data_IF_852065995377
#
_entry.id   IF_852065995377
#
_cell.length_a   1.000
_cell.length_b   1.000
_cell.length_c   1.000
_cell.angle_alpha   90.00
_cell.angle_beta   90.00
_cell.angle_gamma   90.00
#
_symmetry.space_group_name_H-M   'P 1'
#
loop_
_entity.id
_entity.type
_entity.pdbx_description
1 polymer ?
#
# COMPACT_ATOMS: atom_id res chain seq x y z
N UNK A 1 -31.53 -10.53 -20.68
CA UNK A 1 -30.94 -10.28 -19.25
C UNK A 1 -29.97 -8.84 -19.29
N UNK A 2 -29.50 -8.74 -20.65
CA UNK A 2 -28.72 -7.31 -20.23
C UNK A 2 -29.78 -6.26 -20.62
N UNK A 3 -30.74 -6.38 -20.88
CA UNK A 3 -32.03 -5.41 -20.52
C UNK A 3 -32.24 -5.21 -19.11
N UNK A 4 -32.51 -6.33 -18.50
CA UNK A 4 -32.71 -6.27 -16.96
C UNK A 4 -31.53 -5.69 -16.27
N UNK A 5 -30.70 -5.54 -16.77
CA UNK A 5 -29.67 -5.49 -15.73
C UNK A 5 -29.50 -3.70 -15.91
N UNK A 6 -29.87 -3.00 -16.69
CA UNK A 6 -29.66 -1.50 -16.90
C UNK A 6 -31.24 -1.28 -16.08
N UNK A 7 -31.96 -2.03 -15.83
CA UNK A 7 -32.94 -1.85 -15.26
C UNK A 7 -32.18 -1.18 -13.29
N UNK A 8 -32.34 -0.28 -13.28
CA UNK A 8 -31.76 0.58 -11.59
C UNK A 8 -30.32 1.01 -11.78
N UNK A 9 -29.90 0.45 -12.48
CA UNK A 9 -28.39 0.63 -12.61
C UNK A 9 -27.81 1.60 -13.63
N UNK A 10 -26.69 1.91 -13.23
CA UNK A 10 -25.90 3.29 -14.08
C UNK A 10 -25.19 2.51 -15.37
N UNK A 11 -24.41 1.71 -14.51
CA UNK A 11 -23.45 0.82 -15.32
C UNK A 11 -23.24 -0.81 -15.12
N UNK A 12 -23.12 -1.21 -15.94
CA UNK A 12 -22.53 -2.72 -16.21
C UNK A 12 -21.51 -3.47 -16.26
N UNK A 13 -20.77 -4.08 -15.36
CA UNK A 13 -19.60 -4.36 -16.17
C UNK A 13 -19.39 -5.99 -15.81
N UNK A 14 -18.61 -6.66 -16.45
CA UNK A 14 -18.65 -8.63 -16.52
C UNK A 14 -17.24 -8.94 -16.77
N UNK A 15 -17.29 -10.41 -16.30
CA UNK A 15 -16.66 -11.20 -16.41
C UNK A 15 -16.12 -11.61 -18.04
N UNK A 16 -14.53 -11.37 -18.05
CA UNK A 16 -14.19 -12.38 -19.95
C UNK A 16 -13.47 -13.43 -19.43
N UNK A 17 -13.34 -14.22 -20.65
CA UNK A 17 -12.02 -14.61 -21.05
C UNK A 17 -11.17 -14.19 -21.71
N UNK A 18 -9.62 -14.49 -21.37
CA UNK A 18 -8.42 -14.08 -21.63
C UNK A 18 -7.90 -14.96 -22.29
N UNK A 19 -7.44 -14.45 -23.27
CA UNK A 19 -6.65 -14.87 -24.51
C UNK A 19 -5.22 -14.97 -24.73
N UNK A 20 -4.05 -15.72 -23.99
CA UNK A 20 -2.87 -15.62 -23.81
C UNK A 20 -2.04 -16.44 -24.01
N UNK A 21 -1.01 -16.66 -25.75
CA UNK A 21 -0.19 -17.94 -26.21
C UNK A 21 -0.92 -19.01 -26.68
N UNK A 22 -2.41 -18.53 -27.21
CA UNK A 22 -3.35 -19.16 -27.77
C UNK A 22 -4.26 -20.50 -26.76
N UNK A 23 -4.15 -19.93 -25.00
CA UNK A 23 -4.63 -20.42 -24.40
C UNK A 23 -5.57 -19.58 -24.09
N UNK A 24 -7.13 -19.72 -23.90
CA UNK A 24 -8.41 -19.24 -23.03
C UNK A 24 -8.21 -19.86 -21.72
N UNK A 25 -8.11 -18.59 -20.59
CA UNK A 25 -8.41 -18.64 -19.31
C UNK A 25 -9.17 -17.93 -18.89
N UNK A 26 -10.41 -18.23 -17.70
CA UNK A 26 -11.23 -17.33 -17.20
C UNK A 26 -10.24 -15.91 -16.31
N UNK A 27 -10.98 -14.56 -16.54
CA UNK A 27 -10.61 -13.29 -16.59
C UNK A 27 -11.90 -12.73 -15.85
N UNK A 28 -12.30 -12.73 -14.24
CA UNK A 28 -13.46 -13.12 -13.36
C UNK A 28 -12.77 -11.36 -12.81
N UNK A 29 -13.69 -10.08 -13.43
CA UNK A 29 -13.70 -8.89 -12.13
C UNK A 29 -13.91 -8.94 -11.35
N UNK A 30 -13.90 -7.87 -10.35
CA UNK A 30 -14.37 -7.99 -9.00
C UNK A 30 -15.54 -6.93 -8.50
N UNK A 31 -16.63 -7.22 -7.82
CA UNK A 31 -17.65 -6.41 -7.40
C UNK A 31 -16.94 -4.44 -7.14
N UNK A 32 -18.04 -3.88 -7.45
CA UNK A 32 -17.71 -2.40 -7.31
C UNK A 32 -17.88 -2.18 -6.25
N UNK A 33 -17.46 -1.31 -5.36
CA UNK A 33 -17.29 -1.07 -3.76
C UNK A 33 -17.21 0.82 -3.84
N UNK A 34 -18.04 1.17 -2.97
CA UNK A 34 -18.06 2.24 -2.12
C UNK A 34 -16.74 3.42 -2.51
N UNK A 35 -15.53 2.25 -1.78
CA UNK A 35 -14.36 2.68 -1.82
C UNK A 35 -13.34 2.82 -2.59
N UNK A 36 -13.66 1.72 -4.14
CA UNK A 36 -12.88 1.18 -5.23
C UNK A 36 -12.48 2.51 -6.33
N UNK A 37 -11.73 3.11 -5.41
CA UNK A 37 -11.28 4.69 -5.86
C UNK A 37 -10.29 4.10 -6.83
N UNK A 38 -9.12 3.45 -6.71
CA UNK A 38 -7.82 2.97 -7.39
C UNK A 38 -8.35 3.07 -8.87
N UNK A 39 -7.18 3.87 -9.23
CA UNK A 39 -7.49 4.44 -11.00
C UNK A 39 -7.11 2.80 -11.86
N UNK A 40 -6.59 1.92 -11.28
CA UNK A 40 -6.68 0.67 -12.12
C UNK A 40 -8.04 -0.75 -11.88
N UNK A 41 -8.56 0.23 -11.13
CA UNK A 41 -10.03 -0.84 -11.30
C UNK A 41 -10.27 -1.52 -12.25
N UNK A 42 -10.02 -2.69 -12.59
CA UNK A 42 -10.68 -3.40 -13.78
C UNK A 42 -12.25 -3.86 -14.30
N UNK A 43 -12.82 -2.91 -14.93
CA UNK A 43 -13.83 -2.83 -15.23
C UNK A 43 -14.00 -4.27 -16.19
N UNK A 44 -13.57 -4.64 -16.60
CA UNK A 44 -13.22 -5.60 -18.05
C UNK A 44 -13.10 -4.68 -19.34
N UNK A 45 -13.38 -4.33 -20.87
CA UNK A 45 -12.95 -3.88 -22.12
C UNK A 45 -14.39 -3.75 -22.48
N UNK A 46 -15.39 -4.13 -22.09
CA UNK A 46 -16.79 -4.02 -22.65
C UNK A 46 -18.11 -3.58 -21.46
N UNK A 47 -18.12 -2.26 -21.64
CA UNK A 47 -18.97 -1.23 -20.45
C UNK A 47 -20.69 -1.19 -21.42
N UNK A 48 -21.62 -1.49 -20.66
CA UNK A 48 -22.97 -0.90 -20.71
C UNK A 48 -23.28 0.51 -20.02
N UNK A 49 -23.63 1.00 -20.64
CA UNK A 49 -24.42 2.64 -19.70
C UNK A 49 -26.02 2.32 -20.23
N UNK A 50 -26.28 3.11 -18.79
CA UNK A 50 -27.92 4.01 -19.16
C UNK A 50 -27.45 5.33 -19.76
N UNK A 51 -28.00 5.38 -21.08
CA UNK A 51 -27.55 6.52 -21.55
C UNK A 51 -28.32 7.94 -21.18
N UNK A 52 -29.15 8.18 -20.73
CA UNK A 52 -29.70 9.09 -19.87
C UNK A 52 -28.12 9.06 -18.41
N UNK A 53 -28.10 8.50 -17.53
CA UNK A 53 -27.65 8.51 -16.80
C UNK A 53 -25.97 9.07 -17.69
N UNK A 54 -25.30 8.03 -18.26
CA UNK A 54 -23.82 8.74 -18.86
C UNK A 54 -24.20 10.08 -19.01
N UNK A 55 -25.16 10.98 -19.72
CA UNK A 55 -25.09 11.94 -20.16
C UNK A 55 -25.03 13.20 -19.36
N UNK A 56 -25.87 12.83 -17.77
CA UNK A 56 -26.00 13.03 -16.45
C UNK A 56 -24.52 13.74 -15.93
N UNK A 57 -23.78 12.08 -15.88
CA UNK A 57 -22.77 12.22 -15.46
C UNK A 57 -21.21 12.72 -16.37
N UNK A 58 -21.78 12.94 -17.84
CA UNK A 58 -20.47 13.40 -18.20
C UNK A 58 -21.05 14.66 -17.95
N UNK A 59 -22.34 15.46 -18.32
CA UNK A 59 -22.52 17.04 -17.76
C UNK A 59 -21.86 17.95 -16.44
N UNK A 60 -21.59 16.86 -15.53
CA UNK A 60 -20.99 17.33 -13.91
C UNK A 60 -19.43 16.49 -14.41
N UNK A 61 -18.99 16.56 -15.16
CA UNK A 61 -17.27 16.38 -15.54
C UNK A 61 -16.82 17.97 -15.75
N UNK A 62 -15.76 18.35 -14.76
CA UNK A 62 -15.61 19.48 -14.67
C UNK A 62 -14.06 20.18 -15.89
N UNK A 63 -13.58 19.26 -16.08
CA UNK A 63 -12.39 19.03 -16.61
C UNK A 63 -12.22 18.14 -18.08
N UNK A 64 -11.72 18.61 -19.08
CA UNK A 64 -11.44 17.65 -20.18
C UNK A 64 -9.72 17.19 -20.37
N UNK A 65 -10.07 15.77 -19.75
CA UNK A 65 -8.84 14.81 -19.26
C UNK A 65 -8.13 14.18 -20.67
N UNK A 66 -6.96 14.23 -20.60
CA UNK A 66 -6.20 13.39 -21.84
C UNK A 66 -6.11 11.61 -20.89
N UNK A 67 -6.41 11.87 -20.14
CA UNK A 67 -6.05 10.39 -19.06
C UNK A 67 -7.62 10.01 -18.74
N UNK A 68 -7.68 10.94 -17.59
CA UNK A 68 -8.87 10.74 -16.27
C UNK A 68 -10.33 10.75 -16.94
N UNK A 69 -10.14 10.66 -18.39
CA UNK A 69 -12.02 10.85 -18.60
C UNK A 69 -13.07 10.11 -18.21
N UNK A 70 -12.47 8.94 -18.44
CA UNK A 70 -13.02 7.30 -18.22
C UNK A 70 -13.39 7.34 -16.47
N UNK A 71 -11.84 7.90 -16.09
CA UNK A 71 -12.11 7.21 -14.57
C UNK A 71 -13.06 8.44 -13.68
N UNK A 72 -13.17 10.18 -13.77
CA UNK A 72 -13.79 10.60 -13.60
C UNK A 72 -15.23 10.32 -13.87
N UNK A 73 -15.92 10.10 -15.07
CA UNK A 73 -17.13 9.44 -15.32
C UNK A 73 -17.71 8.26 -14.73
N UNK A 74 -16.74 7.29 -14.37
CA UNK A 74 -17.03 6.23 -13.36
C UNK A 74 -17.31 6.71 -11.96
N UNK A 75 -16.23 7.98 -11.71
CA UNK A 75 -16.54 8.22 -10.32
C UNK A 75 -17.50 9.61 -10.20
N UNK A 76 -18.47 9.86 -11.14
CA UNK A 76 -19.82 10.30 -11.05
C UNK A 76 -21.00 9.54 -11.24
N UNK A 77 -20.89 8.49 -11.73
CA UNK A 77 -21.72 7.46 -12.39
C UNK A 77 -21.83 6.94 -10.67
N UNK A 78 -21.07 6.43 -9.94
CA UNK A 78 -20.85 5.71 -8.51
C UNK A 78 -21.51 6.70 -7.70
N UNK A 79 -21.93 7.85 -7.48
CA UNK A 79 -22.74 8.32 -6.81
C UNK A 79 -23.63 8.72 -6.71
N UNK A 80 -24.43 7.58 -7.58
CA UNK A 80 -26.12 7.97 -7.90
C UNK A 80 -26.67 7.00 -7.73
N UNK A 81 -25.99 5.70 -8.47
CA UNK A 81 -26.36 4.55 -8.30
C UNK A 81 -25.40 3.14 -8.06
N UNK A 82 -25.65 2.06 -7.75
CA UNK A 82 -24.93 0.76 -7.73
C UNK A 82 -24.19 0.57 -9.35
N UNK A 83 -22.79 0.25 -9.28
CA UNK A 83 -22.70 -0.11 -10.54
C UNK A 83 -22.63 -1.79 -10.62
N UNK A 84 -23.37 -2.82 -11.36
CA UNK A 84 -23.85 -3.75 -11.51
C UNK A 84 -22.78 -4.88 -12.39
N UNK A 85 -22.19 -5.93 -11.14
CA UNK A 85 -21.41 -7.27 -11.63
C UNK A 85 -22.40 -7.91 -12.21
N UNK A 86 -22.25 -8.62 -13.96
CA UNK A 86 -23.17 -9.33 -14.32
C UNK A 86 -21.25 -10.74 -14.20
N UNK A 87 -22.08 -11.41 -13.06
CA UNK A 87 -21.06 -12.72 -12.96
C UNK A 87 -20.80 -13.99 -13.64
N UNK A 88 -21.05 -13.35 -15.28
CA UNK A 88 -20.58 -14.28 -16.44
C UNK A 88 -19.84 -14.08 -17.34
N UNK A 89 -19.22 -15.32 -18.06
CA UNK A 89 -17.99 -14.96 -19.16
C UNK A 89 -18.22 -14.79 -20.29
N UNK A 90 -18.98 -13.24 -20.80
CA UNK A 90 -19.45 -12.93 -22.12
C UNK A 90 -19.08 -12.63 -22.98
N UNK A 91 -17.47 -12.75 -23.36
CA UNK A 91 -17.14 -12.37 -24.22
C UNK A 91 -15.28 -12.46 -23.50
N UNK A 92 -14.85 -12.78 -25.37
CA UNK A 92 -12.90 -12.95 -25.07
C UNK A 92 -12.22 -11.44 -25.16
N UNK A 93 -10.98 -11.43 -24.52
CA UNK A 93 -9.89 -10.40 -24.54
C UNK A 93 -8.68 -11.31 -24.81
N UNK A 94 -7.79 -10.54 -25.90
CA UNK A 94 -6.29 -11.01 -26.38
C UNK A 94 -5.35 -10.31 -25.43
N UNK A 95 -5.08 -10.47 -24.84
CA UNK A 95 -4.30 -10.08 -23.78
C UNK A 95 -2.76 -9.49 -24.88
N UNK A 96 -2.84 -8.11 -24.52
CA UNK A 96 -1.65 -7.34 -25.09
C UNK A 96 -0.47 -6.83 -24.17
N UNK A 97 -0.34 -6.99 -23.35
CA UNK A 97 0.48 -6.58 -22.18
C UNK A 97 0.91 -8.01 -21.46
N UNK A 98 1.91 -8.18 -22.10
CA UNK A 98 2.71 -9.94 -21.82
C UNK A 98 3.27 -9.55 -20.24
N UNK A 99 3.60 -8.21 -19.66
CA UNK A 99 4.21 -8.27 -18.54
C UNK A 99 4.02 -9.42 -17.50
N UNK A 100 4.64 -10.05 -16.76
CA UNK A 100 4.56 -10.08 -15.39
C UNK A 100 3.73 -9.23 -14.30
N UNK A 101 2.20 -10.19 -13.39
CA UNK A 101 1.94 -9.16 -12.48
C UNK A 101 2.74 -7.94 -11.39
N UNK A 102 3.80 -8.57 -11.01
CA UNK A 102 5.27 -8.01 -10.66
C UNK A 102 5.19 -6.72 -10.89
N UNK A 103 5.44 -6.49 -12.33
CA UNK A 103 5.27 -5.11 -13.45
C UNK A 103 5.14 -4.77 -13.22
N UNK A 104 3.28 -4.93 -13.52
CA UNK A 104 2.27 -4.29 -13.56
C UNK A 104 2.00 -3.59 -12.43
N UNK A 105 2.44 -4.52 -11.31
CA UNK A 105 1.87 -3.74 -10.24
C UNK A 105 2.49 -2.03 -9.91
N UNK A 106 3.50 -2.03 -10.09
CA UNK A 106 3.93 -0.44 -10.07
C UNK A 106 3.76 0.75 -11.44
N UNK A 107 2.81 0.06 -11.87
CA UNK A 107 2.46 1.24 -12.86
C UNK A 107 1.99 2.55 -12.50
N UNK A 108 0.75 2.06 -11.08
CA UNK A 108 0.99 3.63 -10.20
C UNK A 108 2.12 4.97 -9.90
N UNK A 109 2.73 4.39 -9.99
CA UNK A 109 4.24 4.97 -9.24
C UNK A 109 5.10 5.08 -10.19
N UNK A 110 5.16 4.54 -11.32
CA UNK A 110 6.21 4.69 -12.02
C UNK A 110 6.41 6.16 -12.68
N UNK A 111 7.60 7.37 -12.54
CA UNK A 111 7.94 7.98 -12.88
C UNK A 111 7.44 8.16 -14.23
N UNK A 112 7.09 7.59 -15.55
CA UNK A 112 7.09 7.88 -16.77
C UNK A 112 5.43 8.01 -16.81
N UNK A 113 4.54 7.84 -15.95
CA UNK A 113 3.32 7.91 -16.11
C UNK A 113 2.83 9.08 -15.05
N UNK A 114 3.74 10.17 -14.75
CA UNK A 114 3.21 10.87 -14.04
C UNK A 114 2.46 12.03 -14.42
N UNK A 115 2.06 11.95 -15.78
CA UNK A 115 0.98 12.93 -16.31
C UNK A 115 -0.49 12.21 -15.83
N UNK A 116 -0.46 11.34 -16.13
CA UNK A 116 -1.62 10.49 -16.16
C UNK A 116 -2.01 10.56 -14.59
N UNK A 117 -0.88 10.24 -13.70
CA UNK A 117 -1.07 10.31 -12.16
C UNK A 117 -1.93 11.39 -11.77
N UNK A 118 -1.56 12.73 -12.06
CA UNK A 118 -1.59 14.09 -11.71
C UNK A 118 -3.25 14.30 -12.16
N UNK A 119 -3.43 14.10 -13.44
CA UNK A 119 -5.25 13.80 -13.48
C UNK A 119 -5.62 13.06 -13.03
N UNK A 120 -5.47 11.87 -12.91
CA UNK A 120 -6.22 10.67 -11.64
C UNK A 120 -6.87 11.20 -10.37
N UNK A 121 -5.44 12.00 -10.08
CA UNK A 121 -5.47 12.18 -8.50
C UNK A 121 -6.70 13.46 -8.54
N UNK A 122 -6.49 14.93 -9.52
CA UNK A 122 -7.21 15.47 -9.82
C UNK A 122 -8.71 15.22 -9.60
N UNK A 123 -9.10 14.15 -10.60
CA UNK A 123 -10.30 13.66 -10.41
C UNK A 123 -11.04 12.73 -9.02
N UNK A 124 -9.89 12.24 -8.56
CA UNK A 124 -10.51 11.59 -7.49
C UNK A 124 -10.95 12.65 -6.27
N UNK A 125 -9.96 13.82 -6.29
CA UNK A 125 -9.76 14.33 -5.07
C UNK A 125 -10.84 15.80 -5.60
N UNK A 126 -11.25 15.84 -6.41
CA UNK A 126 -13.06 16.14 -6.94
C UNK A 126 -14.34 15.10 -6.17
N UNK A 127 -13.61 13.82 -6.77
CA UNK A 127 -15.24 13.14 -6.39
C UNK A 127 -15.15 13.12 -4.66
N UNK A 128 -13.92 13.04 -3.94
CA UNK A 128 -13.52 13.44 -2.21
C UNK A 128 -14.68 14.71 -1.69
N UNK A 129 -14.68 15.57 -2.41
CA UNK A 129 -14.93 16.74 -2.44
C UNK A 129 -16.70 16.62 -2.09
N UNK A 130 -16.95 15.84 -3.13
CA UNK A 130 -18.22 15.97 -3.63
C UNK A 130 -19.50 14.96 -2.40
N UNK A 131 -18.54 13.75 -2.66
CA UNK A 131 -18.97 12.82 -1.42
C UNK A 131 -19.23 13.23 0.12
N UNK A 132 -18.22 14.35 0.13
CA UNK A 132 -17.48 14.34 1.65
C UNK A 132 -16.48 13.57 2.52
N UNK A 133 -15.84 12.83 1.47
CA UNK A 133 -14.14 12.11 2.38
C UNK A 133 -13.27 13.26 2.41
N UNK A 134 -13.49 14.58 1.71
CA UNK A 134 -12.40 15.32 1.38
C UNK A 134 -11.62 15.92 2.60
N UNK A 135 -10.25 15.16 3.15
CA UNK A 135 -9.62 15.61 4.36
C UNK A 135 -8.32 17.23 3.78
N UNK A 136 -8.98 18.35 4.57
CA UNK A 136 -8.07 19.27 4.21
C UNK A 136 -6.64 18.90 4.74
N UNK A 137 -5.63 19.83 4.96
CA UNK A 137 -4.23 19.34 4.97
C UNK A 137 -3.91 19.85 6.92
N UNK A 138 -5.10 19.54 7.50
CA UNK A 138 -5.16 20.06 9.04
C UNK A 138 -4.75 18.81 9.51
N UNK A 139 -3.57 18.87 10.16
CA UNK A 139 -2.67 17.40 11.02
C UNK A 139 -2.78 17.40 12.26
N UNK A 140 -2.97 16.33 13.25
CA UNK A 140 -2.98 16.10 14.56
C UNK A 140 -1.01 16.56 14.68
N UNK A 141 -0.46 17.38 15.60
CA UNK A 141 0.61 17.48 15.67
C UNK A 141 0.73 16.41 17.26
N UNK A 142 2.11 16.23 17.03
CA UNK A 142 2.76 15.05 18.16
C UNK A 142 3.55 15.16 18.97
N UNK A 143 3.42 15.17 20.31
CA UNK A 143 4.22 15.57 21.57
C UNK A 143 4.96 14.48 21.31
N UNK A 144 6.67 14.42 20.92
CA UNK A 144 7.59 13.26 20.94
C UNK A 144 8.12 13.04 22.41
N UNK A 145 7.82 13.92 23.04
CA UNK A 145 8.31 13.53 24.54
C UNK A 145 7.27 12.47 25.46
N UNK A 146 6.40 12.04 24.57
CA UNK A 146 5.29 10.90 25.80
C UNK A 146 6.14 9.95 25.16
N UNK A 147 6.00 8.80 26.61
CA UNK A 147 6.60 7.67 27.42
C UNK A 147 8.15 7.81 27.31
N UNK A 148 8.43 6.49 28.07
CA UNK A 148 9.70 6.19 28.36
C UNK A 148 10.26 5.36 27.70
N UNK A 149 11.17 5.43 26.39
CA UNK A 149 11.92 4.34 25.51
C UNK A 149 13.37 3.92 25.80
N UNK A 150 13.54 3.36 26.13
CA UNK A 150 15.33 2.48 25.98
C UNK A 150 15.90 2.67 24.75
N UNK A 151 15.50 2.47 23.73
CA UNK A 151 15.61 3.05 22.60
C UNK A 151 14.91 3.61 21.82
N UNK A 152 15.72 4.36 20.79
CA UNK A 152 15.14 5.61 20.18
C UNK A 152 14.52 4.86 18.88
N UNK A 153 14.98 3.88 18.74
CA UNK A 153 14.16 3.13 17.36
C UNK A 153 14.13 1.87 17.21
N UNK A 154 13.42 0.93 16.65
CA UNK A 154 13.38 -0.57 16.51
C UNK A 154 13.38 -0.77 14.82
N UNK A 155 14.15 -1.48 14.35
CA UNK A 155 14.13 -1.94 13.15
C UNK A 155 13.09 -3.42 13.74
N UNK A 156 12.15 -3.52 12.65
CA UNK A 156 11.70 -4.47 13.12
C UNK A 156 11.06 -5.46 11.47
N UNK A 157 11.54 -6.66 11.74
CA UNK A 157 11.53 -7.62 10.45
C UNK A 157 10.72 -8.98 10.82
N UNK A 158 9.23 -8.93 10.32
CA UNK A 158 8.95 -10.44 10.18
C UNK A 158 9.25 -11.25 9.42
N UNK A 159 10.09 -12.93 9.62
CA UNK A 159 10.16 -13.35 8.63
C UNK A 159 10.01 -15.04 8.48
N UNK A 160 9.74 -15.48 7.70
CA UNK A 160 9.40 -16.79 7.60
C UNK A 160 9.97 -16.78 6.03
N UNK A 161 11.09 -18.22 6.18
CA UNK A 161 11.61 -19.04 5.36
C UNK A 161 12.53 -17.92 4.46
N UNK A 162 13.58 -17.35 4.83
CA UNK A 162 14.69 -16.53 4.11
C UNK A 162 15.73 -16.71 4.22
N UNK A 163 16.48 -18.09 4.35
CA UNK A 163 17.64 -18.38 4.62
C UNK A 163 19.17 -17.71 3.39
N UNK A 164 18.15 -17.48 2.43
CA UNK A 164 19.06 -16.72 0.99
C UNK A 164 19.41 -15.29 1.74
N UNK A 165 18.61 -14.49 2.37
CA UNK A 165 18.32 -13.25 2.15
C UNK A 165 18.19 -12.70 3.69
N UNK A 166 17.91 -13.41 4.91
CA UNK A 166 18.18 -12.99 6.05
C UNK A 166 19.37 -12.39 6.51
N UNK A 167 20.39 -12.81 6.36
CA UNK A 167 21.86 -12.49 6.43
C UNK A 167 22.09 -10.94 6.05
N UNK A 168 21.29 -11.04 5.16
CA UNK A 168 22.05 -9.39 4.72
C UNK A 168 21.12 -8.27 4.98
N UNK A 169 20.01 -8.38 5.31
CA UNK A 169 18.69 -8.02 5.85
C UNK A 169 19.46 -7.93 7.24
N UNK A 170 19.76 -8.54 8.25
CA UNK A 170 20.22 -8.46 9.54
C UNK A 170 21.69 -7.36 9.64
N UNK A 171 22.61 -7.38 8.88
CA UNK A 171 23.58 -7.06 8.34
C UNK A 171 23.50 -5.47 7.85
N UNK A 172 23.02 -5.45 7.33
CA UNK A 172 22.31 -3.78 6.84
C UNK A 172 21.72 -3.06 7.91
N UNK A 173 21.42 -3.41 9.07
CA UNK A 173 20.64 -3.52 10.23
C UNK A 173 21.67 -3.03 11.32
N UNK A 174 22.55 -3.68 11.48
CA UNK A 174 23.62 -3.77 12.25
C UNK A 174 24.54 -2.81 12.05
N UNK A 175 24.40 -2.62 10.73
CA UNK A 175 25.74 -1.90 10.51
C UNK A 175 25.60 -0.34 10.34
N UNK A 176 24.05 -0.12 11.18
CA UNK A 176 23.37 0.83 10.53
C UNK A 176 24.78 2.27 12.16
N UNK A 177 24.77 3.22 11.60
CA UNK A 177 25.66 4.33 12.29
C UNK A 177 24.28 5.22 12.57
N UNK A 178 24.09 5.49 14.33
CA UNK A 178 23.36 6.42 15.04
C UNK A 178 23.82 7.13 15.86
N UNK A 179 23.76 8.29 16.53
CA UNK A 179 24.05 8.83 17.46
C UNK A 179 22.81 8.62 18.80
N UNK A 180 21.92 7.60 18.51
CA UNK A 180 21.30 7.49 19.37
C UNK A 180 21.02 5.73 19.65
N UNK A 181 20.65 5.22 20.46
CA UNK A 181 20.24 3.74 20.98
C UNK A 181 19.24 2.86 19.99
N UNK A 182 19.53 2.04 19.18
CA UNK A 182 18.32 1.34 18.32
C UNK A 182 18.40 -0.08 18.61
N UNK A 183 17.20 -0.94 18.35
CA UNK A 183 17.53 -2.89 18.35
C UNK A 183 16.92 -3.02 17.26
N UNK A 184 17.32 -4.65 16.66
CA UNK A 184 16.81 -5.15 15.94
C UNK A 184 15.74 -6.04 16.35
N UNK A 185 14.57 -6.15 16.66
CA UNK A 185 13.49 -7.31 16.51
C UNK A 185 12.77 -7.84 15.41
N UNK A 186 13.47 -9.25 15.29
CA UNK A 186 12.84 -10.60 14.37
C UNK A 186 11.76 -11.24 14.62
N UNK A 187 10.93 -11.57 13.97
CA UNK A 187 9.72 -12.33 14.30
C UNK A 187 10.24 -13.22 13.38
N UNK A 188 10.24 -14.26 13.54
CA UNK A 188 10.63 -15.43 12.82
C UNK A 188 9.32 -16.94 13.40
N UNK A 189 8.42 -16.43 12.16
CA UNK A 189 7.22 -17.06 12.01
C UNK A 189 7.44 -18.48 11.89
N UNK A 190 7.66 -19.59 12.51
CA UNK A 190 8.17 -20.86 12.22
C UNK A 190 8.85 -21.26 10.91
N UNK A 191 10.13 -20.29 10.56
CA UNK A 191 10.88 -20.79 9.72
C UNK A 191 11.23 -23.03 9.98
N UNK A 192 11.01 -22.95 8.45
CA UNK A 192 11.88 -24.36 8.23
C UNK A 192 13.33 -25.04 7.56
N UNK A 193 13.77 -23.86 7.18
CA UNK A 193 14.53 -23.49 5.82
C UNK A 193 15.73 -23.85 6.18
N UNK A 194 16.23 -23.24 7.74
CA UNK A 194 17.37 -22.92 8.14
C UNK A 194 17.74 -21.65 8.35
N UNK A 195 16.53 -20.92 8.09
CA UNK A 195 16.74 -19.28 8.60
C UNK A 195 16.55 -18.88 10.12
N UNK A 196 16.00 -19.39 11.12
CA UNK A 196 16.33 -19.34 12.63
C UNK A 196 17.63 -19.12 12.77
N UNK A 197 18.46 -20.77 12.03
CA UNK A 197 19.78 -20.98 12.34
C UNK A 197 20.77 -20.13 11.87
N UNK A 198 20.65 -19.45 10.54
CA UNK A 198 20.96 -18.24 10.39
C UNK A 198 21.05 -17.02 10.81
N UNK A 199 19.47 -17.06 11.53
CA UNK A 199 19.19 -15.76 12.83
C UNK A 199 20.38 -15.77 14.07
N UNK A 200 20.30 -16.92 14.26
CA UNK A 200 21.30 -17.32 15.99
C UNK A 200 22.94 -17.15 15.84
N UNK A 201 23.28 -16.83 14.25
CA UNK A 201 24.73 -16.37 14.16
C UNK A 201 25.25 -15.53 14.56
N UNK A 202 23.95 -14.58 14.83
CA UNK A 202 24.24 -12.85 15.06
C UNK A 202 23.49 -12.70 16.94
N UNK A 203 23.27 -13.66 17.33
CA UNK A 203 22.73 -13.39 18.96
C UNK A 203 24.11 -13.21 19.71
N UNK A 204 25.25 -12.79 19.56
CA UNK A 204 26.31 -12.36 20.30
C UNK A 204 25.79 -10.44 20.04
N UNK A 205 25.13 -10.12 19.37
CA UNK A 205 25.00 -8.69 19.38
C UNK A 205 24.10 -8.39 20.23
N UNK A 206 23.65 -7.50 21.13
CA UNK A 206 22.97 -7.26 22.11
C UNK A 206 21.86 -6.37 21.95
N UNK A 207 21.88 -5.61 20.77
CA UNK A 207 20.91 -5.37 19.89
C UNK A 207 19.77 -6.40 19.44
N UNK A 208 20.37 -7.48 19.02
CA UNK A 208 19.10 -8.23 18.34
C UNK A 208 18.52 -8.90 19.36
N UNK A 209 17.20 -9.04 18.98
CA UNK A 209 15.86 -9.64 19.80
C UNK A 209 15.10 -10.73 18.73
N UNK A 210 15.64 -11.93 18.77
CA UNK A 210 14.93 -13.06 18.28
C UNK A 210 13.64 -13.70 19.05
N UNK A 211 12.43 -13.63 18.28
CA UNK A 211 11.15 -14.36 18.69
C UNK A 211 10.64 -15.34 18.00
N UNK A 212 10.61 -16.13 17.91
CA UNK A 212 9.85 -17.25 17.56
C UNK A 212 8.10 -17.17 18.15
N UNK A 213 7.00 -16.83 17.70
CA UNK A 213 5.81 -16.88 18.34
C UNK A 213 5.19 -18.17 18.68
N UNK A 214 4.70 -18.38 20.35
CA UNK A 214 4.11 -19.67 20.72
C UNK A 214 2.46 -19.47 19.48
N UNK A 215 2.34 -18.56 18.99
CA UNK A 215 0.78 -19.04 17.94
C UNK A 215 1.25 -19.12 16.48
N UNK A 216 0.57 -20.05 15.80
CA UNK A 216 1.21 -20.08 14.30
C UNK A 216 0.04 -19.85 13.47
N UNK A 217 -1.00 -18.83 13.92
CA UNK A 217 -1.98 -17.98 13.01
C UNK A 217 -2.00 -16.50 13.04
N UNK A 218 -0.33 -16.36 12.98
CA UNK A 218 0.37 -14.83 12.66
C UNK A 218 0.38 -14.78 11.03
N UNK A 219 -0.20 -13.77 10.43
CA UNK A 219 0.58 -13.20 8.93
C UNK A 219 1.16 -12.23 9.75
N UNK A 220 2.20 -11.24 8.36
CA UNK A 220 2.94 -10.69 8.13
C UNK A 220 2.27 -9.16 9.55
N UNK A 221 1.09 -8.84 9.29
CA UNK A 221 0.81 -7.56 10.28
C UNK A 221 0.58 -8.25 11.73
N UNK A 222 0.33 -9.28 11.85
CA UNK A 222 0.50 -10.00 13.44
C UNK A 222 2.28 -10.18 13.94
N UNK A 223 2.86 -10.93 13.41
CA UNK A 223 4.26 -10.36 13.62
C UNK A 223 4.97 -8.99 14.14
N UNK A 224 4.08 -8.25 12.81
CA UNK A 224 4.31 -6.37 13.21
C UNK A 224 3.86 -6.18 14.57
N UNK A 225 2.55 -6.43 14.88
CA UNK A 225 2.36 -6.32 16.63
C UNK A 225 3.12 -6.96 17.62
N UNK A 226 2.77 -7.94 17.49
CA UNK A 226 4.22 -8.64 18.22
C UNK A 226 5.38 -7.94 18.52
N UNK A 227 6.35 -7.41 17.54
CA UNK A 227 7.72 -6.52 17.48
C UNK A 227 7.14 -5.02 17.86
N UNK A 228 5.95 -4.75 17.96
CA UNK A 228 5.74 -3.20 17.86
C UNK A 228 5.58 -3.43 19.70
N UNK A 229 4.73 -4.58 20.22
CA UNK A 229 4.40 -4.71 21.57
C UNK A 229 5.48 -4.81 22.45
N UNK A 230 6.20 -5.21 22.13
CA UNK A 230 7.73 -5.51 22.55
C UNK A 230 8.13 -4.73 23.99
N UNK A 231 8.87 -5.11 24.85
CA UNK A 231 8.90 -3.79 25.87
C UNK A 231 9.79 -2.95 25.52
N UNK A 232 10.84 -3.62 24.54
CA UNK A 232 12.17 -3.06 24.29
C UNK A 232 11.59 -2.45 23.00
N UNK A 233 10.39 -2.53 22.29
CA UNK A 233 10.13 -1.83 21.28
C UNK A 233 10.45 -0.24 21.33
N UNK A 234 11.71 0.57 20.74
CA UNK A 234 11.97 1.82 20.50
C UNK A 234 10.67 2.98 20.19
N UNK A 235 10.68 4.21 20.33
CA UNK A 235 9.64 4.99 20.11
C UNK A 235 9.82 5.45 18.82
N UNK A 236 10.66 4.68 17.51
CA UNK A 236 9.94 4.75 16.52
C UNK A 236 10.23 2.59 15.98
N UNK A 237 9.28 2.59 15.31
CA UNK A 237 9.28 1.40 14.65
C UNK A 237 9.39 1.35 13.41
N UNK A 238 10.62 1.15 12.57
CA UNK A 238 11.21 1.22 11.42
C UNK A 238 11.00 -0.36 10.38
N UNK A 239 10.77 -0.33 9.59
CA UNK A 239 10.33 -1.50 8.87
C UNK A 239 11.75 -1.79 7.57
N UNK A 240 11.95 -3.00 8.46
CA UNK A 240 12.47 -3.89 7.10
C UNK A 240 12.32 -4.97 6.41
N UNK A 241 12.19 -5.81 5.19
CA UNK A 241 11.51 -6.63 4.69
C UNK A 241 12.89 -7.66 4.59
N UNK A 242 12.67 -8.77 5.14
CA UNK A 242 13.41 -9.93 5.21
C UNK A 242 14.43 -10.02 4.38
N UNK A 243 13.76 -9.83 2.88
CA UNK A 243 14.75 -10.12 1.48
C UNK A 243 15.10 -8.96 1.49
N UNK A 244 15.06 -7.69 1.60
CA UNK A 244 15.56 -6.39 1.54
C UNK A 244 16.77 -5.97 2.49
N UNK A 245 17.28 -4.54 1.99
CA UNK A 245 18.39 -3.88 2.55
C UNK A 245 18.28 -2.35 2.55
N UNK A 246 18.40 -1.67 4.04
CA UNK A 246 18.55 -0.74 3.79
C UNK A 246 19.79 0.20 2.76
N UNK A 247 19.62 1.41 2.48
CA UNK A 247 20.07 1.51 0.92
C UNK A 247 22.22 1.96 1.27
N UNK A 248 22.14 1.96 2.98
CA UNK A 248 23.51 2.94 3.41
C UNK A 248 23.40 2.85 5.15
N UNK A 249 24.14 2.89 5.60
CA UNK A 249 24.67 3.01 7.14
C UNK A 249 24.07 4.58 7.40
N UNK A 250 23.84 5.15 7.00
CA UNK A 250 22.48 6.56 7.66
C UNK A 250 20.91 6.50 7.22
N UNK A 251 20.69 5.20 6.91
CA UNK A 251 19.34 5.13 6.62
C UNK A 251 18.19 5.63 7.73
N UNK A 252 18.71 4.56 9.08
CA UNK A 252 17.81 4.53 10.15
C UNK A 252 17.92 6.02 10.65
N UNK A 253 19.09 6.54 10.77
CA UNK A 253 19.42 7.82 11.02
C UNK A 253 18.35 9.37 10.26
N UNK A 254 18.43 8.78 9.11
CA UNK A 254 17.72 9.59 8.22
C UNK A 254 16.36 9.67 8.58
N UNK A 255 15.48 8.05 8.95
CA UNK A 255 14.25 7.94 8.88
C UNK A 255 13.86 8.67 9.84
N UNK A 256 14.36 8.30 11.09
CA UNK A 256 14.16 8.79 13.05
C UNK A 256 14.24 10.94 12.59
N UNK A 257 15.21 10.80 11.88
CA UNK A 257 15.46 12.40 11.68
C UNK A 257 13.82 13.03 11.00
N UNK A 258 13.29 12.56 10.18
CA UNK A 258 12.18 12.96 9.40
C UNK A 258 11.11 12.78 10.44
N UNK A 259 10.73 12.11 11.48
CA UNK A 259 9.81 12.29 12.36
C UNK A 259 9.78 13.60 12.82
N UNK A 260 10.78 14.15 13.68
CA UNK A 260 11.26 15.45 14.51
C UNK A 260 10.76 16.77 13.53
N UNK A 261 11.75 16.64 12.12
CA UNK A 261 11.92 17.74 11.50
C UNK A 261 10.42 18.16 10.81
N UNK A 262 9.50 17.15 10.86
CA UNK A 262 7.83 17.05 9.75
C UNK A 262 7.12 16.61 10.46
N UNK A 263 6.88 16.77 12.23
CA UNK A 263 6.27 15.96 13.03
C UNK A 263 5.21 15.29 12.55
N UNK A 264 5.45 14.00 12.66
CA UNK A 264 4.54 13.10 11.61
C UNK A 264 4.83 11.90 12.44
N UNK A 265 3.40 10.96 12.26
CA UNK A 265 3.39 10.16 13.23
C UNK A 265 3.65 8.55 12.36
N UNK A 266 4.09 8.78 11.08
CA UNK A 266 4.80 8.06 10.01
C UNK A 266 5.61 8.39 9.37
N UNK A 267 6.52 8.01 8.74
CA UNK A 267 7.48 8.08 7.52
C UNK A 267 7.77 7.36 6.49
N UNK A 268 7.39 7.74 5.45
CA UNK A 268 7.53 6.77 4.52
C UNK A 268 8.93 6.91 3.32
N UNK A 269 9.97 6.50 3.28
CA UNK A 269 10.75 6.44 2.63
C UNK A 269 11.19 6.60 0.87
N UNK A 270 11.94 6.47 0.41
CA UNK A 270 12.43 6.04 -1.34
C UNK A 270 13.18 5.02 -1.28
N UNK A 271 12.61 4.30 -2.40
CA UNK A 271 13.64 3.32 -2.43
C UNK A 271 13.91 2.65 -4.01
N UNK A 272 14.87 2.09 -4.36
CA UNK A 272 15.50 1.84 -5.42
C UNK A 272 15.16 -0.20 -5.99
N UNK A 273 14.40 -0.42 -6.99
CA UNK A 273 14.43 -1.93 -7.28
C UNK A 273 16.15 -2.14 -7.89
N UNK A 274 16.07 -3.19 -7.20
CA UNK A 274 17.21 -4.04 -7.87
C UNK A 274 17.07 -5.78 -7.25
N UNK A 275 18.31 -5.92 -8.14
CA UNK A 275 18.56 -6.97 -8.36
C UNK A 275 19.27 -7.71 -7.02
N UNK A 276 19.79 -8.99 -7.03
CA UNK A 276 20.45 -9.20 -6.29
C UNK A 276 22.14 -8.89 -6.29
N UNK A 277 22.33 -8.34 -7.24
CA UNK A 277 23.77 -7.92 -7.51
C UNK A 277 23.83 -5.89 -7.02
N UNK A 278 22.67 -5.82 -6.75
CA UNK A 278 22.20 -4.30 -6.42
C UNK A 278 22.45 -3.47 -7.71
N UNK A 279 22.06 -3.87 -8.62
CA UNK A 279 22.30 -3.66 -9.83
C UNK A 279 20.38 -3.11 -9.80
N UNK A 280 20.47 -1.93 -10.21
CA UNK A 280 19.04 -1.12 -10.38
C UNK A 280 18.07 -2.07 -11.60
N UNK A 281 17.17 -2.23 -11.61
CA UNK A 281 16.20 -2.35 -12.86
C UNK A 281 15.00 -1.62 -12.26
N UNK A 282 13.91 -1.80 -13.58
CA UNK A 282 12.48 -0.95 -13.61
C UNK A 282 11.65 -1.16 -12.65
N UNK A 283 10.99 -0.38 -11.99
CA UNK A 283 11.11 0.74 -13.08
C UNK A 283 12.27 1.92 -11.88
N UNK A 284 13.00 1.33 -10.94
CA UNK A 284 14.49 2.12 -11.00
C UNK A 284 13.46 2.45 -9.31
N UNK A 285 13.80 3.91 -9.63
CA UNK A 285 13.61 4.72 -8.00
C UNK A 285 12.24 5.39 -8.27
N UNK A 286 12.14 4.65 -6.90
CA UNK A 286 10.39 4.96 -6.23
C UNK A 286 10.36 6.25 -5.50
N UNK A 287 10.00 7.40 -5.50
CA UNK A 287 10.16 8.25 -4.74
C UNK A 287 8.94 8.79 -4.04
N UNK A 288 7.61 8.17 -4.67
CA UNK A 288 6.21 8.71 -3.88
C UNK A 288 6.26 10.07 -4.07
N UNK A 289 6.66 10.67 -5.05
CA UNK A 289 6.46 12.02 -5.45
C UNK A 289 4.69 12.17 -5.25
N UNK A 290 3.52 11.66 -5.30
CA UNK A 290 2.63 11.43 -5.34
C UNK A 290 1.55 11.70 -3.96
N UNK A 291 2.70 11.61 -2.87
CA UNK A 291 2.60 12.08 -1.47
C UNK A 291 2.96 13.55 -1.12
N UNK A 292 2.23 14.43 -1.68
CA UNK A 292 2.27 15.80 -0.96
C UNK A 292 1.75 16.02 0.45
N UNK A 293 2.37 16.91 1.18
CA UNK A 293 1.86 17.62 2.70
C UNK A 293 0.35 18.16 2.86
N UNK A 294 0.00 18.43 1.29
CA UNK A 294 -1.37 19.38 1.25
C UNK A 294 -2.69 18.20 0.22
N UNK A 295 -1.98 17.39 -0.18
CA UNK A 295 -3.31 16.46 -0.49
C UNK A 295 -2.86 14.97 -0.75
N UNK A 296 -1.55 14.32 -0.56
CA UNK A 296 -1.09 13.07 0.03
C UNK A 296 -2.11 11.87 0.81
N UNK A 297 -3.14 12.97 1.68
CA UNK A 297 -3.59 12.08 2.89
C UNK A 297 -5.14 12.05 1.42
N UNK A 298 -5.51 12.26 0.74
CA UNK A 298 -6.46 12.00 0.08
C UNK A 298 -6.11 11.28 -0.73
N UNK A 299 -4.87 11.63 -1.74
CA UNK A 299 -4.41 10.77 -3.44
C UNK A 299 -4.05 9.52 -2.45
N UNK A 300 -4.01 9.21 -1.40
CA UNK A 300 -3.75 7.66 -0.56
C UNK A 300 -5.02 6.75 -1.02
N UNK A 301 -6.32 7.23 -0.90
CA UNK A 301 -7.44 5.98 -1.11
C UNK A 301 -7.21 6.26 -2.87
N UNK A 302 -6.62 6.33 -3.65
CA UNK A 302 -6.28 7.00 -5.16
C UNK A 302 -5.47 5.72 -5.43
N UNK A 303 -4.14 5.30 -5.08
CA UNK A 303 -3.15 4.45 -4.76
C UNK A 303 -2.88 3.37 -4.40
N UNK A 304 -2.34 1.89 -4.87
CA UNK A 304 -2.53 1.01 -4.21
C UNK A 304 -1.95 0.83 -2.99
N UNK A 305 -0.92 0.92 -2.85
CA UNK A 305 -0.32 1.19 -1.74
C UNK A 305 1.39 2.18 -1.23
N UNK A 306 1.84 2.30 0.24
CA UNK A 306 2.52 3.30 0.26
C UNK A 306 4.09 3.18 0.00
N UNK A 307 4.46 1.91 -0.78
CA UNK A 307 6.06 1.58 -1.04
C UNK A 307 6.82 1.24 0.58
N UNK A 308 8.15 1.23 0.65
CA UNK A 308 9.03 0.99 1.53
C UNK A 308 9.89 2.21 1.43
N UNK A 309 10.76 1.92 2.65
CA UNK A 309 10.64 2.03 3.56
C UNK A 309 9.51 2.54 4.80
N UNK A 310 8.41 1.92 5.73
CA UNK A 310 7.82 2.74 6.34
C UNK A 310 8.13 2.77 8.08
N UNK A 311 8.26 4.01 8.27
CA UNK A 311 8.54 3.83 9.68
C UNK A 311 7.06 4.73 10.69
N UNK A 312 6.95 4.56 11.88
CA UNK A 312 5.91 4.92 12.73
C UNK A 312 6.56 5.31 14.26
N UNK A 313 5.86 6.23 14.40
CA UNK A 313 5.72 6.33 15.52
C UNK A 313 5.15 5.10 16.67
N UNK A 314 5.67 4.80 17.07
CA UNK A 314 5.08 3.35 17.93
C UNK A 314 3.97 3.65 19.26
N UNK A 315 4.04 4.62 19.86
CA UNK A 315 2.77 4.85 20.88
C UNK A 315 1.40 5.32 20.08
N UNK A 316 1.61 5.60 18.41
CA UNK A 316 0.11 5.71 17.40
C UNK A 316 0.10 4.62 16.86
N UNK A 317 1.33 3.44 16.83
CA UNK A 317 1.05 2.33 16.42
C UNK A 317 0.50 1.55 17.00
N UNK A 318 0.75 1.55 18.52
CA UNK A 318 0.54 0.57 19.05
C UNK A 318 -1.49 0.52 19.61
N UNK A 319 -1.61 1.87 19.72
CA UNK A 319 -2.92 2.27 19.50
C UNK A 319 -4.06 1.60 18.22
N UNK A 320 -3.37 1.81 17.21
CA UNK A 320 -4.12 1.76 15.65
C UNK A 320 -4.10 0.16 15.50
N UNK A 321 -3.16 -0.39 16.00
CA UNK A 321 -2.55 -1.43 15.58
C UNK A 321 -2.70 -2.04 14.47
N UNK A 322 -1.35 -2.93 13.99
CA UNK A 322 -1.66 -3.73 12.60
C UNK A 322 -2.69 -4.73 12.28
N UNK A 323 -3.81 -4.76 11.41
CA UNK A 323 -4.21 -6.25 11.25
C UNK A 323 -3.18 -7.40 11.29
N UNK A 324 -3.90 -7.99 11.44
CA UNK A 324 -3.62 -9.73 11.12
C UNK A 324 -3.87 -10.27 10.06
N UNK A 325 -2.76 -9.93 8.91
CA UNK A 325 -3.05 -10.16 7.68
C UNK A 325 -2.06 -10.19 6.82
N UNK A 326 -1.35 -11.04 6.02
CA UNK A 326 -0.17 -10.75 5.49
C UNK A 326 -0.48 -10.27 3.98
N UNK A 327 -1.12 -9.24 3.35
CA UNK A 327 -1.18 -8.49 2.60
C UNK A 327 -2.32 -7.33 2.90
N UNK A 328 -1.84 -6.01 2.80
CA UNK A 328 -2.78 -4.92 2.85
C UNK A 328 -2.64 -4.23 4.36
N UNK A 329 -1.78 -5.18 5.36
CA UNK A 329 -1.74 -4.64 6.43
C UNK A 329 -1.17 -3.36 6.70
N UNK A 330 -0.61 -2.33 6.19
CA UNK A 330 0.43 -1.68 5.21
C UNK A 330 -0.43 -0.16 4.99
N UNK A 331 -1.19 -1.23 4.13
CA UNK A 331 -1.82 0.06 2.96
C UNK A 331 -2.96 0.69 4.20
N UNK A 332 -3.82 -0.41 5.00
CA UNK A 332 -4.50 -0.02 5.97
C UNK A 332 -4.41 0.85 7.26
N UNK A 333 -3.05 0.58 7.49
CA UNK A 333 -2.37 1.31 8.59
C UNK A 333 -1.97 2.85 7.96
N UNK A 334 -1.62 3.21 6.52
CA UNK A 334 -0.95 4.58 6.20
C UNK A 334 -3.03 5.29 6.03
N UNK A 335 -3.55 4.39 5.43
CA UNK A 335 -4.91 5.09 5.15
C UNK A 335 -5.02 5.99 6.52
N UNK A 336 -5.02 4.68 7.76
CA UNK A 336 -5.23 4.84 9.45
C UNK A 336 -4.62 6.48 9.55
N UNK A 337 -3.38 6.35 9.57
CA UNK A 337 -2.62 7.77 10.32
C UNK A 337 -3.12 8.49 9.21
N UNK A 338 -3.10 8.78 7.65
CA UNK A 338 -3.55 9.60 7.06
C UNK A 338 -4.57 10.50 7.58
N UNK A 339 -5.28 9.62 8.37
CA UNK A 339 -7.13 10.56 8.87
C UNK A 339 -6.33 11.55 9.00
N UNK A 340 -5.72 11.59 10.66
CA UNK A 340 -5.51 12.53 11.70
C UNK A 340 -3.72 13.01 11.33
N UNK A 341 -3.26 12.30 11.08
CA UNK A 341 -1.20 13.00 11.52
C UNK A 341 -0.92 12.62 9.49
N UNK A 342 -0.24 13.68 9.74
CA UNK A 342 0.80 14.23 8.51
C UNK A 342 1.64 12.70 8.29
N UNK A 343 2.15 12.11 7.11
CA UNK A 343 2.83 10.94 6.60
C UNK A 343 4.00 11.97 6.13
N UNK A 344 5.04 11.45 6.97
CA UNK A 344 6.34 12.60 6.55
C UNK A 344 7.24 11.76 5.28
N UNK A 345 8.09 12.42 4.53
CA UNK A 345 8.67 11.72 3.19
C UNK A 345 10.47 11.92 3.18
N UNK A 346 10.78 10.85 3.04
CA UNK A 346 12.00 10.62 2.76
C UNK A 346 12.37 10.64 1.21
N UNK A 347 12.89 11.60 0.63
CA UNK A 347 13.11 11.58 -0.85
C UNK A 347 14.75 10.82 -1.37
N UNK A 348 15.46 10.77 0.09
CA UNK A 348 16.72 10.03 -0.84
C UNK A 348 17.05 8.65 -0.89
N UNK A 349 17.00 8.22 -1.66
CA UNK A 349 17.40 6.45 -1.34
C UNK A 349 17.50 6.04 -0.10
N UNK A 350 16.80 5.50 0.42
CA UNK A 350 17.18 4.96 2.09
C UNK A 350 17.26 3.54 1.96
N UNK A 351 16.31 2.60 1.20
CA UNK A 351 16.03 1.29 1.04
C UNK A 351 16.42 0.77 -0.67
N UNK A 352 16.73 -0.66 -0.31
CA UNK A 352 17.06 -1.12 -1.50
C UNK A 352 15.98 -2.39 -1.87
N UNK A 353 15.05 -1.85 -2.74
CA UNK A 353 14.30 -3.74 -3.08
C UNK A 353 14.53 -4.63 -3.72
N UNK A 354 14.77 -5.98 -3.86
CA UNK A 354 15.31 -6.77 -4.11
C UNK A 354 14.18 -7.54 -4.87
N UNK A 355 14.52 -8.09 -5.92
CA UNK A 355 13.46 -8.67 -6.93
C UNK A 355 14.01 -9.78 -8.07
N UNK A 356 13.33 -10.55 -7.07
CA UNK A 356 13.28 -12.38 -7.43
C UNK A 356 11.85 -13.32 -7.66
N UNK A 357 12.11 -14.24 -8.50
CA UNK A 357 10.93 -15.12 -8.54
C UNK A 357 10.11 -15.47 -7.10
N UNK A 358 10.81 -15.70 -5.94
CA UNK A 358 10.05 -15.90 -4.63
C UNK A 358 9.61 -14.88 -4.08
N UNK A 359 9.67 -13.47 -4.41
CA UNK A 359 8.93 -12.70 -3.80
C UNK A 359 7.32 -12.98 -4.08
N UNK A 360 6.39 -12.37 -2.84
CA UNK A 360 5.04 -12.48 -2.58
C UNK A 360 4.26 -12.15 -4.05
N UNK A 361 4.47 -11.30 -4.66
CA UNK A 361 3.97 -10.71 -5.60
C UNK A 361 4.67 -10.53 -6.73
N UNK A 362 5.73 -11.54 -7.42
CA UNK A 362 6.25 -11.67 -8.60
C UNK A 362 5.56 -12.20 -10.00
N UNK A 363 4.73 -13.08 -9.19
CA UNK A 363 3.35 -13.72 -10.23
C UNK A 363 2.36 -13.90 -9.16
N UNK A 364 1.24 -13.35 -9.57
CA UNK A 364 0.02 -13.43 -9.08
C UNK A 364 -1.12 -14.48 -9.66
N UNK A 365 -1.91 -14.92 -9.72
CA UNK A 365 -2.71 -15.53 -10.46
C UNK A 365 -3.80 -14.54 -10.13
N UNK A 366 -4.94 -14.54 -11.09
CA UNK A 366 -6.40 -13.91 -10.98
C UNK A 366 -6.77 -14.00 -9.73
N UNK A 367 -7.24 -14.79 -9.18
CA UNK A 367 -8.08 -15.02 -7.79
C UNK A 367 -7.16 -14.75 -7.01
N UNK A 368 -5.83 -14.38 -6.91
CA UNK A 368 -5.28 -13.75 -5.32
C UNK A 368 -5.01 -12.85 -5.45
N UNK A 369 -5.03 -12.26 -7.09
CA UNK A 369 -4.82 -10.53 -7.47
C UNK A 369 -6.65 -9.94 -7.07
N UNK A 370 -7.61 -10.62 -7.52
CA UNK A 370 -8.53 -10.33 -7.47
C UNK A 370 -8.97 -10.19 -6.22
N UNK A 371 -8.53 -11.29 -4.89
CA UNK A 371 -8.58 -11.54 -3.58
C UNK A 371 -8.01 -10.02 -2.66
N UNK A 372 -6.80 -9.60 -3.54
CA UNK A 372 -5.84 -8.45 -2.73
C UNK A 372 -6.96 -7.18 -2.79
N UNK A 373 -7.20 -6.98 -3.97
CA UNK A 373 -7.59 -6.05 -4.47
C UNK A 373 -9.50 -5.58 -4.05
N UNK A 374 -9.95 -7.05 -3.90
CA UNK A 374 -10.80 -6.77 -3.08
C UNK A 374 -11.30 -6.39 -1.70
N UNK A 375 -10.02 -7.01 -1.08
CA UNK A 375 -9.59 -6.81 0.22
C UNK A 375 -9.32 -5.47 0.77
N UNK A 376 -8.44 -4.60 -0.18
CA UNK A 376 -8.05 -3.27 -0.54
C UNK A 376 -9.05 -2.38 -0.33
N UNK A 377 -10.14 -2.49 -1.47
CA UNK A 377 -11.03 -1.49 -1.26
C UNK A 377 -12.14 -1.95 -0.61
N UNK A 378 -12.45 -2.74 0.08
CA UNK A 378 -13.03 -2.92 1.08
C UNK A 378 -12.36 -1.92 2.35
N UNK A 379 -11.25 -2.19 2.46
CA UNK A 379 -10.30 -1.07 3.73
C UNK A 379 -10.28 0.46 3.21
N UNK A 380 -10.67 0.87 1.89
CA UNK A 380 -10.61 2.00 1.02
C UNK A 380 -12.16 2.19 1.65
N UNK A 381 -12.95 1.32 1.52
CA UNK A 381 -14.55 1.59 1.82
C UNK A 381 -14.56 2.18 3.19
N UNK A 382 -14.20 1.01 4.04
CA UNK A 382 -14.26 1.46 5.59
C UNK A 382 -13.42 3.33 5.97
N UNK A 383 -12.09 3.25 5.41
CA UNK A 383 -11.42 4.38 5.67
C UNK A 383 -12.37 5.74 5.39
N UNK A 384 -13.07 5.42 4.15
CA UNK A 384 -13.62 6.45 3.31
C UNK A 384 -15.08 6.77 4.14
N UNK A 385 -15.72 6.06 4.72
CA UNK A 385 -17.08 6.03 5.59
C UNK A 385 -16.40 6.98 7.14
N UNK A 386 -15.32 6.24 7.19
CA UNK A 386 -15.19 7.28 8.45
C UNK A 386 -14.45 8.75 8.59
N UNK A 387 -14.15 9.04 7.21
CA UNK A 387 -13.60 10.19 6.81
C UNK A 387 -14.76 10.90 6.74
N UNK A 388 -15.89 10.42 5.93
CA UNK A 388 -17.19 11.35 5.89
C UNK A 388 -17.93 11.52 7.38
N UNK A 389 -17.69 10.36 8.33
CA UNK A 389 -18.38 10.25 9.46
C UNK A 389 -18.14 11.25 10.50
N UNK A 390 -16.42 11.90 10.21
CA UNK A 390 -15.94 12.91 10.90
C UNK A 390 -15.85 14.28 10.36
N UNK A 391 -16.15 14.66 8.89
CA UNK A 391 -16.36 15.37 8.55
C UNK A 391 -17.66 15.97 8.53
N UNK A 392 -18.92 15.03 8.83
CA UNK A 392 -19.93 15.78 9.34
C UNK A 392 -19.94 15.61 10.93
N UNK A 393 -19.30 15.24 11.64
CA UNK A 393 -19.13 15.74 13.09
C UNK A 393 -18.32 17.23 13.29
N UNK A 394 -17.75 17.08 12.25
CA UNK A 394 -17.07 18.33 12.52
C UNK A 394 -17.87 19.70 12.20
N UNK A 395 -18.86 19.86 11.45
CA UNK A 395 -19.45 20.37 10.63
C UNK A 395 -19.16 21.02 9.19
N UNK A 396 -18.28 20.26 8.85
CA UNK A 396 -17.88 20.06 7.23
C UNK A 396 -18.54 19.55 6.03
#
# INVERSE_FOLDING_TARGET
EISACLVGSEMCIRDSYQIADGKQTNAPVIDYQFGSLRDDFNFGSVLLFNTSKLKEAACRMKCDYNFAGLYDLRLKLSQKADLVHINEYLYSEVENDTRKSGEKIFDYVDPKNRNRQIEMEAACTEHLKEIGGYLKPEFKQIEFSAGNFEYEASVIIPVRNRIRTIRDAIRSVLDQKTDFKFNLIIIDNHSTDGTTEAIDEFKNDERLIHIIPERNDLGIGGCWNMGVHHPKCGKFAVQLDSDDVYADENTLATMVRAFYEQNCAMVVGTYMMTDFNMNMIAPGIIDHKEWTPDNGRNNALRINGLGAPRAFYTPVLREVKVPNTSYGEDYALGLNFSRQYQIGRVYDVVYNCRRWDDNSDASLDIVKMNGHNLYKDRIRTWELQARIAMNKKNGK
#
